data_IF_504214339212
#
_entry.id   IF_504214339212
#
_cell.length_a   1.000
_cell.length_b   1.000
_cell.length_c   1.000
_cell.angle_alpha   90.00
_cell.angle_beta   90.00
_cell.angle_gamma   90.00
#
_symmetry.space_group_name_H-M   'P 1'
#
loop_
_entity.id
_entity.type
_entity.pdbx_description
1 polymer ?
#
# COMPACT_ATOMS: atom_id res chain seq x y z
N UNK A 1 -3.32 4.45 -12.27
CA UNK A 1 -3.45 5.33 -13.37
C UNK A 1 -4.72 6.51 -13.37
N UNK A 2 -5.71 5.48 -12.37
CA UNK A 2 -6.91 6.12 -12.51
C UNK A 2 -7.02 7.35 -10.97
N UNK A 3 -6.02 6.67 -10.30
CA UNK A 3 -5.98 8.26 -8.80
C UNK A 3 -5.27 8.92 -9.05
N UNK A 4 -4.35 8.73 -10.63
CA UNK A 4 -3.36 9.95 -10.45
C UNK A 4 -4.22 11.04 -11.67
N UNK A 5 -5.65 11.33 -11.51
CA UNK A 5 -5.96 11.67 -12.49
C UNK A 5 -5.59 12.16 -14.15
N UNK A 6 -5.68 10.80 -14.41
CA UNK A 6 -5.74 10.65 -16.22
C UNK A 6 -6.73 9.88 -16.57
N UNK A 7 -7.95 9.93 -15.97
CA UNK A 7 -9.69 9.40 -16.55
C UNK A 7 -9.74 10.35 -17.62
N UNK A 8 -9.59 11.26 -17.81
CA UNK A 8 -9.44 12.30 -18.91
C UNK A 8 -8.66 11.98 -20.26
N UNK A 9 -7.34 11.47 -19.79
CA UNK A 9 -6.32 11.15 -20.77
C UNK A 9 -6.66 9.97 -21.53
N UNK A 10 -7.19 9.56 -20.43
CA UNK A 10 -7.77 7.52 -21.03
C UNK A 10 -8.41 7.83 -21.93
N UNK A 11 -10.24 8.62 -21.58
CA UNK A 11 -11.09 8.36 -22.20
C UNK A 11 -10.78 9.10 -23.53
N UNK A 12 -9.62 9.63 -23.61
CA UNK A 12 -9.58 10.53 -24.82
C UNK A 12 -8.86 9.74 -25.72
N UNK A 13 -7.77 9.11 -25.23
CA UNK A 13 -6.92 7.60 -25.88
C UNK A 13 -7.80 6.65 -26.47
N UNK A 14 -9.12 6.50 -25.60
CA UNK A 14 -10.03 5.79 -26.08
C UNK A 14 -10.68 5.96 -26.58
N UNK A 15 -11.51 7.21 -27.07
CA UNK A 15 -12.28 8.01 -28.13
C UNK A 15 -11.54 7.93 -29.52
N UNK A 16 -10.10 7.92 -29.16
CA UNK A 16 -9.59 7.96 -30.97
C UNK A 16 -8.92 6.26 -31.29
N UNK A 17 -9.33 5.53 -30.63
CA UNK A 17 -9.24 3.95 -31.02
C UNK A 17 -10.36 3.35 -31.87
N UNK A 18 -10.27 2.37 -32.73
CA UNK A 18 -11.71 1.75 -33.32
C UNK A 18 -12.51 1.37 -32.40
N UNK A 19 -13.75 1.20 -32.79
CA UNK A 19 -14.70 0.65 -31.98
C UNK A 19 -15.03 -1.03 -31.71
N UNK A 20 -14.22 -1.71 -32.69
CA UNK A 20 -13.86 -2.83 -33.12
C UNK A 20 -12.65 -3.13 -32.72
N UNK A 21 -12.58 -3.26 -31.31
CA UNK A 21 -11.21 -3.91 -30.69
C UNK A 21 -11.12 -4.52 -29.09
N UNK A 22 -10.41 -5.38 -29.12
CA UNK A 22 -10.33 -6.17 -28.02
C UNK A 22 -9.09 -5.33 -26.94
N UNK A 23 -9.62 -5.30 -25.86
CA UNK A 23 -9.40 -3.82 -24.58
C UNK A 23 -9.57 -5.13 -23.04
N UNK A 24 -8.31 -4.98 -22.26
CA UNK A 24 -7.66 -5.28 -21.56
C UNK A 24 -7.38 -4.06 -20.45
N UNK A 25 -8.56 -5.07 -19.13
CA UNK A 25 -7.68 -4.05 -18.11
C UNK A 25 -7.45 -4.86 -17.18
N UNK A 26 -6.05 -4.49 -16.62
CA UNK A 26 -5.55 -5.00 -15.20
C UNK A 26 -5.48 -4.09 -13.82
N UNK A 27 -6.13 -4.59 -13.13
CA UNK A 27 -5.98 -3.52 -11.74
C UNK A 27 -5.32 -4.67 -10.57
N UNK A 28 -4.80 -4.67 -9.40
CA UNK A 28 -4.49 -4.74 -8.15
C UNK A 28 -5.53 -4.65 -7.40
N UNK A 29 -6.37 -3.23 -7.31
CA UNK A 29 -7.59 -3.20 -6.28
C UNK A 29 -8.55 -2.70 -7.40
N UNK A 30 -10.31 -3.36 -7.71
CA UNK A 30 -11.09 -3.16 -7.69
C UNK A 30 -12.11 -2.20 -7.14
N UNK A 31 -11.51 -0.91 -6.81
CA UNK A 31 -12.71 0.07 -6.79
C UNK A 31 -13.91 0.14 -7.42
N UNK A 32 -14.96 0.69 -6.81
CA UNK A 32 -16.01 1.16 -7.50
C UNK A 32 -15.73 1.97 -8.85
N UNK A 33 -14.40 3.13 -8.26
CA UNK A 33 -14.74 3.94 -9.85
C UNK A 33 -13.79 3.02 -10.88
N UNK A 34 -12.95 2.35 -10.30
CA UNK A 34 -11.97 1.09 -11.32
C UNK A 34 -13.17 0.75 -12.20
N UNK A 35 -14.21 -0.03 -11.41
CA UNK A 35 -15.10 -0.88 -11.94
C UNK A 35 -16.04 0.36 -13.12
N UNK A 36 -16.71 1.29 -12.12
CA UNK A 36 -17.31 2.61 -13.54
C UNK A 36 -16.60 2.53 -14.91
N UNK A 37 -14.74 3.20 -14.69
CA UNK A 37 -14.28 3.27 -15.93
C UNK A 37 -13.92 1.95 -16.98
N UNK A 38 -13.69 0.69 -16.08
CA UNK A 38 -13.88 0.02 -16.99
C UNK A 38 -15.16 -0.55 -17.72
N UNK A 39 -16.37 -0.62 -17.01
CA UNK A 39 -17.62 -0.61 -18.23
C UNK A 39 -17.87 0.18 -18.98
N UNK A 40 -17.07 1.42 -19.01
CA UNK A 40 -17.20 2.78 -19.97
C UNK A 40 -16.22 2.59 -21.01
N UNK A 41 -15.17 1.48 -20.86
CA UNK A 41 -14.28 1.48 -21.80
C UNK A 41 -14.16 0.15 -22.57
N UNK A 42 -14.81 -0.71 -22.24
CA UNK A 42 -14.72 -1.87 -22.78
C UNK A 42 -16.55 -2.63 -22.98
N UNK A 43 -16.83 -3.43 -23.96
CA UNK A 43 -17.87 -3.39 -23.81
C UNK A 43 -18.17 -5.34 -24.03
N UNK A 44 -19.17 -5.67 -22.96
CA UNK A 44 -19.20 -6.77 -21.99
C UNK A 44 -18.07 -7.95 -21.63
N UNK A 45 -17.35 -7.00 -20.83
CA UNK A 45 -16.26 -7.48 -20.75
C UNK A 45 -16.66 -9.04 -19.42
N UNK A 46 -15.65 -9.68 -19.53
CA UNK A 46 -15.01 -11.01 -18.47
C UNK A 46 -14.18 -10.41 -17.19
N UNK A 47 -15.23 -10.56 -15.92
CA UNK A 47 -14.38 -10.06 -14.91
C UNK A 47 -13.41 -11.43 -14.29
N UNK A 48 -12.06 -11.88 -14.73
CA UNK A 48 -11.26 -13.07 -13.85
C UNK A 48 -10.60 -12.24 -12.82
N UNK A 49 -10.75 -12.19 -11.70
CA UNK A 49 -10.28 -12.21 -9.97
C UNK A 49 -9.47 -13.61 -10.09
N UNK A 50 -8.72 -13.36 -9.09
CA UNK A 50 -7.91 -14.14 -8.57
C UNK A 50 -8.14 -13.59 -6.95
N UNK A 51 -7.69 -14.57 -5.69
CA UNK A 51 -7.82 -14.28 -5.02
C UNK A 51 -6.48 -13.26 -4.34
N UNK A 52 -7.08 -12.03 -3.85
CA UNK A 52 -6.22 -11.02 -3.46
C UNK A 52 -5.32 -10.74 -2.05
N UNK A 53 -5.82 -11.90 -1.41
CA UNK A 53 -5.42 -11.73 -0.16
C UNK A 53 -4.13 -12.46 0.26
N UNK A 54 -3.92 -13.17 -1.08
CA UNK A 54 -2.14 -14.01 -0.92
C UNK A 54 -0.84 -12.68 -1.22
N UNK A 55 -0.80 -11.44 -1.32
CA UNK A 55 0.07 -10.75 -1.00
C UNK A 55 0.50 -10.18 -0.01
N UNK A 56 -0.80 -10.20 1.17
CA UNK A 56 -0.89 -9.79 2.48
C UNK A 56 -0.04 -10.89 3.55
N UNK A 57 -0.16 -12.03 3.38
CA UNK A 57 0.08 -12.86 4.26
C UNK A 57 1.57 -13.38 3.93
N UNK A 58 2.27 -13.29 3.28
CA UNK A 58 3.69 -13.34 3.43
C UNK A 58 4.45 -12.11 3.58
N UNK A 59 3.85 -11.08 4.17
CA UNK A 59 4.63 -9.92 4.62
C UNK A 59 4.23 -9.79 5.84
N UNK A 60 4.77 -9.85 6.83
CA UNK A 60 5.16 -9.12 8.46
C UNK A 60 4.39 -7.82 8.59
N UNK A 61 3.91 -7.55 9.34
CA UNK A 61 3.67 -6.13 9.74
C UNK A 61 3.82 -5.77 11.13
N UNK A 62 4.46 -4.53 11.19
CA UNK A 62 4.70 -4.29 12.19
C UNK A 62 4.47 -2.60 12.32
N UNK A 63 4.41 -1.83 13.73
CA UNK A 63 4.30 -0.32 14.17
C UNK A 63 5.36 -0.16 14.95
N UNK A 64 5.70 0.80 14.47
CA UNK A 64 7.01 1.93 14.85
C UNK A 64 6.60 3.03 15.12
N UNK A 65 6.02 3.18 16.92
CA UNK A 65 5.49 4.33 17.79
C UNK A 65 6.54 5.71 17.79
N UNK A 66 6.27 6.57 17.66
CA UNK A 66 7.77 7.92 17.49
C UNK A 66 6.80 9.09 18.34
N UNK A 67 7.54 10.01 19.31
CA UNK A 67 7.46 10.84 20.22
C UNK A 67 7.70 12.00 20.09
N UNK A 68 8.03 12.49 18.44
CA UNK A 68 8.22 13.77 18.07
C UNK A 68 9.50 13.75 16.43
N UNK A 69 9.55 14.27 16.53
CA UNK A 69 10.24 14.26 15.15
C UNK A 69 11.69 13.58 14.98
N UNK A 70 12.60 14.20 15.42
CA UNK A 70 14.24 13.54 16.35
C UNK A 70 13.96 11.90 16.90
N UNK A 71 12.87 11.66 17.55
CA UNK A 71 13.30 10.58 18.22
C UNK A 71 12.81 9.02 16.36
N UNK A 72 11.65 9.93 15.73
CA UNK A 72 11.71 9.40 14.21
C UNK A 72 11.93 8.95 13.61
N UNK A 73 13.13 9.94 13.70
CA UNK A 73 14.32 9.98 12.57
C UNK A 73 15.52 9.09 13.63
N UNK A 74 15.55 8.62 14.51
CA UNK A 74 16.81 8.32 15.22
C UNK A 74 16.41 6.66 15.22
N UNK A 75 15.03 6.33 15.67
CA UNK A 75 14.24 4.92 15.73
C UNK A 75 14.49 4.67 13.93
N UNK A 76 14.18 5.05 13.04
CA UNK A 76 14.70 5.15 11.29
C UNK A 76 15.89 4.77 11.42
N UNK A 77 16.87 5.35 11.82
CA UNK A 77 18.56 4.89 11.77
C UNK A 77 18.64 3.79 12.22
N UNK A 78 18.29 3.37 13.73
CA UNK A 78 18.41 2.09 14.37
C UNK A 78 17.96 1.02 13.77
N UNK A 79 16.71 1.18 12.87
CA UNK A 79 16.37 -0.04 12.23
C UNK A 79 17.02 -0.32 11.44
N UNK A 80 17.16 0.76 10.25
CA UNK A 80 18.30 0.28 9.09
C UNK A 80 19.45 0.13 9.64
N UNK A 81 20.02 0.21 10.78
CA UNK A 81 21.46 -0.38 11.04
C UNK A 81 21.70 -1.52 11.63
N UNK A 82 20.52 -2.46 11.39
CA UNK A 82 20.30 -3.81 11.65
C UNK A 82 20.37 -4.90 10.58
N UNK A 83 21.69 -6.16 10.36
CA UNK A 83 22.15 -7.07 9.29
C UNK A 83 20.98 -7.37 8.38
N UNK A 84 19.41 -7.48 8.88
CA UNK A 84 18.62 -7.76 8.30
C UNK A 84 17.77 -6.77 6.88
N UNK A 85 18.31 -5.62 6.99
CA UNK A 85 17.67 -4.42 6.53
C UNK A 85 18.57 -3.97 5.33
N UNK A 86 18.57 -4.96 4.02
CA UNK A 86 19.26 -5.16 3.00
C UNK A 86 18.86 -4.00 2.20
N UNK A 87 17.80 -4.51 1.72
CA UNK A 87 17.05 -3.65 0.43
C UNK A 87 16.18 -2.89 0.71
N UNK A 88 15.61 -1.35 0.89
CA UNK A 88 14.78 -1.33 1.73
C UNK A 88 13.95 0.02 0.78
N UNK A 89 12.83 0.07 0.74
CA UNK A 89 11.91 1.13 0.47
C UNK A 89 11.16 2.16 1.50
N UNK A 90 11.46 3.54 1.43
CA UNK A 90 10.85 4.05 2.66
C UNK A 90 9.74 5.03 2.03
N UNK A 91 8.53 5.14 2.52
CA UNK A 91 7.77 5.84 1.76
C UNK A 91 7.63 7.68 2.52
N UNK A 92 7.44 8.45 1.94
CA UNK A 92 7.15 9.30 2.54
C UNK A 92 5.62 10.43 2.00
N UNK A 93 5.56 11.35 2.32
CA UNK A 93 4.23 12.09 1.60
C UNK A 93 4.60 13.67 0.43
N UNK A 94 5.54 14.03 1.08
CA UNK A 94 5.92 14.75 -0.15
C UNK A 94 7.60 14.94 -0.92
N UNK A 95 7.17 15.53 -1.57
CA UNK A 95 8.79 15.62 -2.53
C UNK A 95 9.70 15.96 -1.89
N UNK A 96 9.77 16.94 -1.03
CA UNK A 96 10.87 17.52 -0.05
C UNK A 96 11.06 17.00 1.08
N UNK A 97 10.06 16.10 1.96
CA UNK A 97 9.93 15.17 2.70
C UNK A 97 11.17 14.08 2.31
N UNK A 98 10.87 13.56 1.16
CA UNK A 98 11.36 12.84 0.68
C UNK A 98 12.85 13.08 0.35
N UNK A 99 13.23 13.98 -0.10
CA UNK A 99 14.43 14.62 -0.63
C UNK A 99 15.18 14.86 0.65
N UNK A 100 14.66 15.35 1.55
CA UNK A 100 15.20 15.90 2.75
C UNK A 100 15.95 14.42 3.52
N UNK A 101 14.94 13.78 3.93
CA UNK A 101 15.07 12.46 4.47
C UNK A 101 16.53 11.54 3.78
N UNK A 102 16.32 11.24 2.89
CA UNK A 102 17.45 11.30 2.01
C UNK A 102 18.59 11.72 2.17
N UNK A 103 18.68 12.67 1.81
CA UNK A 103 20.17 13.77 2.40
C UNK A 103 20.66 13.73 3.83
N UNK A 104 19.82 13.10 4.74
CA UNK A 104 19.89 13.34 6.01
C UNK A 104 20.60 11.69 6.58
N UNK A 105 19.45 10.94 5.79
CA UNK A 105 20.57 9.30 5.64
C UNK A 105 21.58 9.08 5.51
N UNK A 106 22.06 9.59 4.64
CA UNK A 106 23.09 10.03 3.81
C UNK A 106 24.32 10.18 4.31
N UNK A 107 23.91 11.64 5.65
CA UNK A 107 24.85 12.13 6.35
C UNK A 107 25.42 11.22 7.55
N UNK A 108 24.22 10.12 7.80
CA UNK A 108 24.20 9.28 8.90
C UNK A 108 24.66 7.90 7.80
N UNK A 109 25.43 8.28 6.90
CA UNK A 109 26.25 6.95 6.90
C UNK A 109 25.31 6.36 6.14
N UNK A 110 24.17 5.98 5.69
CA UNK A 110 23.22 5.31 4.82
C UNK A 110 23.23 5.02 3.70
N UNK A 111 23.69 4.47 3.00
CA UNK A 111 23.44 4.78 1.14
C UNK A 111 21.91 5.00 0.88
N UNK A 112 21.60 6.16 0.98
CA UNK A 112 20.13 6.42 0.30
C UNK A 112 20.62 7.20 -1.02
N UNK A 113 18.85 7.21 -1.56
CA UNK A 113 18.24 8.11 -2.70
C UNK A 113 16.86 8.20 -2.57
N UNK A 114 16.67 9.51 -3.25
CA UNK A 114 15.04 10.13 -3.17
C UNK A 114 15.00 9.54 -4.78
N UNK A 115 13.50 9.71 -4.95
CA UNK A 115 13.11 9.25 -6.15
C UNK A 115 11.57 10.26 -5.93
N UNK A 116 11.46 11.16 -6.40
CA UNK A 116 10.01 11.97 -6.91
C UNK A 116 9.90 12.77 -8.10
N UNK A 117 8.75 13.63 -8.47
CA UNK A 117 8.29 13.93 -9.17
C UNK A 117 9.05 15.39 -10.01
N UNK A 118 10.22 16.06 -8.86
CA UNK A 118 11.08 16.91 -9.43
C UNK A 118 12.29 16.47 -10.17
N UNK A 119 12.50 15.01 -9.73
CA UNK A 119 12.93 14.12 -10.86
C UNK A 119 12.97 13.83 -12.12
N UNK A 120 14.14 14.55 -13.16
CA UNK A 120 13.72 13.83 -14.53
C UNK A 120 14.20 12.73 -15.17
N UNK A 121 13.02 11.96 -15.96
CA UNK A 121 13.50 10.58 -16.31
C UNK A 121 14.86 10.08 -16.27
N UNK A 122 15.65 10.73 -16.45
CA UNK A 122 17.08 10.08 -17.09
C UNK A 122 17.70 9.81 -15.40
N UNK A 123 17.41 10.72 -14.32
CA UNK A 123 17.65 10.53 -12.62
C UNK A 123 17.22 9.69 -12.34
N UNK A 124 15.64 9.53 -12.37
CA UNK A 124 14.87 8.60 -11.80
C UNK A 124 15.39 7.23 -12.77
N UNK A 125 15.38 6.81 -13.79
CA UNK A 125 15.81 5.89 -14.45
C UNK A 125 17.83 5.39 -13.35
N UNK A 126 18.39 6.17 -13.61
CA UNK A 126 20.07 6.11 -12.95
C UNK A 126 20.08 6.15 -11.03
N UNK A 127 18.82 6.31 -10.46
CA UNK A 127 18.48 5.59 -9.44
C UNK A 127 17.78 4.73 -9.26
N UNK A 128 16.76 4.53 -9.96
CA UNK A 128 16.40 2.89 -9.95
C UNK A 128 17.55 2.01 -10.11
N UNK A 129 18.52 2.16 -11.35
CA UNK A 129 19.22 1.18 -11.40
C UNK A 129 20.61 0.98 -10.72
N UNK A 130 21.02 2.16 -10.03
CA UNK A 130 21.40 2.21 -8.74
C UNK A 130 21.01 1.21 -7.38
N UNK A 131 19.64 1.11 -7.46
CA UNK A 131 18.97 0.03 -6.19
C UNK A 131 18.57 -1.25 -6.10
N UNK A 132 18.63 -1.21 -8.31
CA UNK A 132 18.56 -2.89 -8.77
C UNK A 132 19.90 -3.39 -8.46
N UNK A 133 20.69 -2.96 -8.89
CA UNK A 133 22.56 -3.09 -8.40
C UNK A 133 22.86 -3.35 -7.35
N UNK A 134 22.00 -3.01 -6.44
CA UNK A 134 22.41 -3.10 -4.78
C UNK A 134 23.62 -1.75 -4.50
N UNK A 135 23.75 -0.56 -5.54
CA UNK A 135 24.77 0.52 -5.51
C UNK A 135 24.33 1.27 -3.77
N UNK A 136 23.43 0.92 -4.06
CA UNK A 136 22.07 1.96 -3.19
C UNK A 136 21.37 0.99 -2.14
N UNK A 137 21.23 0.88 -0.74
CA UNK A 137 20.82 0.21 0.23
C UNK A 137 18.65 0.69 0.27
N UNK A 138 18.99 2.01 0.30
CA UNK A 138 17.62 2.73 0.67
C UNK A 138 17.15 3.20 -0.22
N UNK A 139 15.94 3.25 -0.93
CA UNK A 139 15.25 3.79 -1.88
C UNK A 139 14.09 4.82 -0.73
N UNK A 140 14.05 6.54 -0.96
CA UNK A 140 13.45 7.02 -0.26
C UNK A 140 12.33 7.64 -1.82
N UNK A 141 11.03 7.29 -1.44
CA UNK A 141 10.09 7.44 -2.32
C UNK A 141 8.83 8.27 -2.38
N UNK A 142 8.19 8.85 -2.66
CA UNK A 142 6.48 9.41 -2.80
C UNK A 142 5.80 8.20 -3.42
N UNK A 143 4.63 8.11 -3.19
CA UNK A 143 3.49 7.12 -4.06
C UNK A 143 3.74 7.48 -5.36
N UNK A 144 3.31 8.42 -5.80
CA UNK A 144 3.40 8.80 -7.27
C UNK A 144 5.08 8.34 -8.52
N UNK A 145 5.84 8.82 -7.55
CA UNK A 145 6.93 8.35 -8.07
C UNK A 145 7.75 6.91 -8.24
N UNK A 146 7.28 5.84 -7.12
CA UNK A 146 7.11 4.50 -7.35
C UNK A 146 6.11 3.50 -7.56
N UNK A 147 4.78 4.37 -8.10
CA UNK A 147 4.05 3.29 -8.85
C UNK A 147 4.83 3.35 -10.11
N UNK A 148 4.37 1.97 -10.29
CA UNK A 148 4.86 1.05 -11.46
C UNK A 148 6.53 0.62 -11.62
N UNK A 149 7.34 1.08 -10.46
CA UNK A 149 8.48 0.51 -10.68
C UNK A 149 8.57 -1.04 -10.51
N UNK A 150 9.33 -1.93 -11.37
CA UNK A 150 9.28 -3.00 -10.98
C UNK A 150 10.72 -3.29 -9.98
N UNK A 151 10.97 -3.69 -9.09
CA UNK A 151 12.40 -3.94 -8.31
C UNK A 151 11.95 -4.53 -7.88
N UNK A 152 12.94 -5.67 -7.71
CA UNK A 152 13.18 -7.09 -7.19
C UNK A 152 13.59 -7.05 -5.75
N UNK A 153 13.36 -7.79 -5.13
CA UNK A 153 14.19 -8.37 -3.71
C UNK A 153 14.46 -7.55 -2.70
N UNK A 154 13.22 -6.66 -2.54
CA UNK A 154 12.87 -6.02 -1.77
C UNK A 154 12.73 -6.46 -0.28
N UNK A 155 13.78 -6.28 0.84
CA UNK A 155 13.46 -7.05 2.23
C UNK A 155 12.54 -6.54 3.13
N UNK A 156 13.03 -4.68 3.00
CA UNK A 156 11.54 -3.95 3.97
C UNK A 156 11.12 -2.98 3.30
N UNK A 157 9.84 -2.84 3.37
CA UNK A 157 9.15 -1.48 3.21
C UNK A 157 8.78 -0.57 4.48
N UNK A 158 8.86 0.47 4.48
CA UNK A 158 8.64 1.27 5.62
C UNK A 158 8.22 2.48 5.21
N UNK A 159 6.82 2.79 5.74
CA UNK A 159 5.87 3.72 5.83
C UNK A 159 6.06 4.93 7.03
N UNK A 160 7.23 5.82 6.38
CA UNK A 160 7.62 6.57 7.14
C UNK A 160 6.35 8.10 7.42
N UNK A 161 5.53 8.24 6.24
CA UNK A 161 4.47 8.77 6.76
C UNK A 161 2.85 7.82 6.09
N UNK A 162 2.25 7.51 7.11
CA UNK A 162 0.92 7.08 7.04
C UNK A 162 0.23 7.23 5.30
N UNK A 163 -0.13 6.24 5.12
CA UNK A 163 -0.66 6.32 3.80
C UNK A 163 -2.37 7.05 3.68
N UNK A 164 -2.88 7.86 3.18
CA UNK A 164 -4.17 8.10 3.47
C UNK A 164 -5.08 7.30 3.20
N UNK A 165 -4.87 6.78 2.25
CA UNK A 165 -5.81 5.38 1.98
C UNK A 165 -5.07 4.00 1.67
N UNK A 166 -6.36 3.15 2.16
CA UNK A 166 -5.80 1.41 2.61
C UNK A 166 -5.49 1.07 0.92
N UNK A 167 -5.45 1.42 0.17
CA UNK A 167 -5.40 1.11 -1.39
C UNK A 167 -3.99 1.10 -1.19
N UNK A 168 -3.27 2.19 -1.12
CA UNK A 168 -1.89 3.23 -0.77
C UNK A 168 -0.87 2.04 -0.24
N UNK A 169 -1.81 1.75 1.22
CA UNK A 169 -0.74 0.56 2.20
C UNK A 169 -0.79 -0.56 1.39
N UNK A 170 -1.72 -0.82 0.52
CA UNK A 170 -1.38 -2.17 0.09
C UNK A 170 -0.39 -1.54 -0.99
N UNK A 171 -0.47 -1.30 -1.79
CA UNK A 171 0.66 -1.06 -3.08
C UNK A 171 1.85 -0.88 -2.06
N UNK A 172 2.17 -0.45 -1.38
CA UNK A 172 3.58 0.53 -0.86
C UNK A 172 3.65 -1.21 -0.30
N UNK A 173 3.40 -1.92 0.74
CA UNK A 173 3.56 -2.82 1.42
C UNK A 173 3.90 -4.16 0.36
N UNK A 174 2.82 -4.58 -0.88
CA UNK A 174 3.44 -5.08 -1.97
C UNK A 174 4.50 -4.90 -2.64
N UNK A 175 5.50 -3.93 -2.15
CA UNK A 175 6.95 -3.59 -3.13
C UNK A 175 8.03 -4.62 -2.05
N UNK A 176 7.43 -5.87 -1.34
CA UNK A 176 8.05 -6.41 -0.86
C UNK A 176 7.18 -7.79 -1.32
N UNK A 177 7.91 -8.86 -0.44
CA UNK A 177 6.64 -10.19 0.32
C UNK A 177 6.56 -11.03 -1.53
N UNK A 178 7.60 -10.64 -2.51
CA UNK A 178 7.40 -11.17 -4.28
C UNK A 178 7.55 -12.37 -4.64
N UNK A 179 7.06 -12.71 -5.81
CA UNK A 179 7.44 -14.30 -6.17
C UNK A 179 8.06 -15.49 -4.75
N UNK A 180 7.21 -15.54 -3.70
CA UNK A 180 6.81 -16.21 -2.91
C UNK A 180 8.00 -16.22 -1.92
N UNK A 181 8.45 -14.94 -1.59
CA UNK A 181 9.25 -14.81 -0.71
C UNK A 181 8.44 -14.02 0.19
N UNK A 182 9.01 -14.08 1.57
CA UNK A 182 8.95 -13.41 3.04
C UNK A 182 9.07 -11.71 2.46
N UNK A 183 8.12 -10.74 3.41
CA UNK A 183 9.04 -9.43 3.28
C UNK A 183 8.57 -8.75 4.93
N UNK A 184 8.97 -8.09 4.88
CA UNK A 184 8.76 -7.16 6.52
C UNK A 184 8.28 -5.43 5.86
N UNK A 185 7.12 -4.87 6.59
CA UNK A 185 6.51 -3.74 6.66
C UNK A 185 6.88 -3.40 7.58
N UNK A 186 7.07 -1.79 7.64
CA UNK A 186 7.06 -1.00 9.40
C UNK A 186 6.03 0.52 9.19
N UNK A 187 5.47 0.69 9.93
CA UNK A 187 4.64 1.79 9.83
C UNK A 187 4.91 2.41 10.63
N UNK A 188 5.03 3.73 10.75
CA UNK A 188 5.64 4.32 11.49
C UNK A 188 4.49 5.44 12.31
N UNK A 189 4.14 5.57 13.41
CA UNK A 189 3.07 6.11 13.91
C UNK A 189 3.14 7.33 15.29
N UNK A 190 2.79 8.42 15.39
CA UNK A 190 2.80 8.84 16.50
C UNK A 190 2.55 8.43 17.61
N UNK A 191 3.15 8.27 19.26
CA UNK A 191 2.22 8.20 19.65
C UNK A 191 0.99 8.88 20.32
N UNK A 192 -0.03 8.02 20.62
CA UNK A 192 -1.29 9.00 21.52
C UNK A 192 -0.86 9.09 22.77
N UNK A 193 -0.38 10.14 23.02
CA UNK A 193 -0.57 10.84 24.42
C UNK A 193 -2.08 10.58 25.03
N UNK A 194 -1.93 9.62 25.68
CA UNK A 194 -3.38 9.57 26.86
C UNK A 194 -3.63 11.01 26.65
N UNK A 195 -5.03 11.56 26.20
CA UNK A 195 -5.42 13.12 26.63
C UNK A 195 -5.58 12.82 28.19
N UNK A 196 -4.70 13.67 29.29
CA UNK A 196 -5.09 14.00 30.20
C UNK A 196 -6.81 14.54 30.26
N UNK A 197 -7.35 13.57 30.84
CA UNK A 197 -8.74 13.94 31.14
C UNK A 197 -8.61 15.40 32.06
N UNK A 198 -9.53 16.27 30.80
CA UNK A 198 -9.81 17.78 31.79
C UNK A 198 -10.28 17.60 33.29
N UNK A 199 -9.48 18.47 34.38
CA UNK A 199 -9.84 18.34 35.54
C UNK A 199 -11.38 18.53 35.59
N UNK A 200 -11.90 17.39 36.06
CA UNK A 200 -13.14 17.18 36.35
C UNK A 200 -13.20 18.74 38.00
N UNK A 201 -14.63 19.54 37.67
CA UNK A 201 -14.87 20.36 38.31
C UNK A 201 -15.16 19.75 39.25
N UNK A 202 -14.45 20.25 40.36
CA UNK A 202 -14.92 19.14 41.87
C UNK A 202 -16.38 20.17 42.14
N UNK A 203 -17.04 18.65 42.73
CA UNK A 203 -18.47 19.55 43.80
C UNK A 203 -19.62 19.15 42.29
N UNK A 204 -20.22 17.64 42.21
CA UNK A 204 -21.69 17.47 42.38
C UNK A 204 -21.38 15.86 43.28
N UNK A 205 -21.81 16.24 44.41
CA UNK A 205 -22.53 14.79 45.55
C UNK A 205 -23.53 14.20 45.00
N UNK A 206 -23.51 12.87 45.11
CA UNK A 206 -24.68 11.78 45.24
C UNK A 206 -24.79 10.60 44.42
N UNK A 207 -24.26 9.91 44.88
CA UNK A 207 -25.43 8.61 44.32
C UNK A 207 -24.19 7.28 44.53
N UNK A 208 -25.07 6.57 45.56
CA UNK A 208 -24.65 4.95 45.81
C UNK A 208 -24.88 3.98 44.99
N UNK A 209 -24.30 3.63 43.68
CA UNK A 209 -25.07 2.56 43.08
C UNK A 209 -24.00 0.99 42.41
N UNK A 210 -23.75 -0.08 42.66
CA UNK A 210 -22.83 -1.27 42.82
C UNK A 210 -22.50 -1.30 41.14
N UNK A 211 -21.42 -1.68 41.09
CA UNK A 211 -20.75 -2.73 40.40
C UNK A 211 -21.05 -2.65 38.90
N UNK A 212 -20.47 -2.62 37.95
CA UNK A 212 -20.25 -3.71 37.25
C UNK A 212 -19.28 -3.43 35.97
N UNK A 213 -18.72 -4.89 35.91
CA UNK A 213 -17.24 -4.76 35.10
C UNK A 213 -16.78 -4.14 33.73
N UNK A 214 -15.83 -3.28 33.50
CA UNK A 214 -15.81 -2.48 32.04
C UNK A 214 -14.98 -3.33 31.29
N UNK A 215 -15.23 -4.16 30.10
CA UNK A 215 -14.79 -4.84 29.48
C UNK A 215 -14.37 -4.15 28.62
N UNK A 216 -12.62 -3.71 28.34
CA UNK A 216 -12.07 -3.31 27.53
C UNK A 216 -12.64 -3.52 26.11
N UNK A 217 -13.45 -2.64 24.99
CA UNK A 217 -13.75 -2.39 23.74
C UNK A 217 -12.52 -1.94 23.09
N UNK A 218 -11.79 -2.68 22.25
CA UNK A 218 -10.95 -2.27 20.97
C UNK A 218 -11.89 -1.63 20.08
N UNK A 219 -11.67 -0.16 19.16
CA UNK A 219 -12.31 0.43 18.56
C UNK A 219 -12.15 -0.31 17.04
N UNK A 220 -13.79 -1.08 16.99
CA UNK A 220 -14.26 -1.88 15.60
C UNK A 220 -14.30 -0.84 14.34
N UNK A 221 -13.72 -0.50 13.79
CA UNK A 221 -13.71 -0.03 12.46
C UNK A 221 -15.31 -0.47 11.88
N UNK A 222 -16.16 0.17 11.47
CA UNK A 222 -17.11 -0.08 10.75
C UNK A 222 -16.92 -0.51 9.40
N UNK A 223 -16.60 -1.43 8.63
CA UNK A 223 -17.14 -1.32 7.47
C UNK A 223 -17.93 -1.94 7.12
N UNK A 224 -19.13 -0.78 6.56
CA UNK A 224 -20.13 -1.10 6.25
C UNK A 224 -19.90 -2.41 4.78
N UNK A 225 -20.69 -3.57 5.29
CA UNK A 225 -21.23 -4.77 4.39
C UNK A 225 -22.52 -5.03 3.89
N UNK A 226 -22.32 -4.49 2.94
CA UNK A 226 -23.37 -4.62 1.67
C UNK A 226 -23.59 -6.10 1.32
N UNK A 227 -24.19 -6.74 2.02
CA UNK A 227 -23.77 -7.93 1.34
C UNK A 227 -25.24 -7.98 0.40
N UNK A 228 -24.70 -8.62 -0.69
CA UNK A 228 -25.32 -9.07 -2.03
C UNK A 228 -24.85 -10.15 -2.02
N UNK A 229 -25.69 -11.64 -1.62
CA UNK A 229 -25.57 -12.86 -2.02
C UNK A 229 -25.78 -13.03 -3.68
N UNK A 230 -24.00 -13.08 -4.12
CA UNK A 230 -24.48 -13.52 -5.15
C UNK A 230 -24.41 -15.57 -5.65
N UNK A 231 -25.44 -16.18 -5.74
CA UNK A 231 -25.49 -17.48 -6.27
C UNK A 231 -24.69 -17.47 -7.39
N UNK A 232 -23.31 -18.67 -7.62
CA UNK A 232 -23.03 -18.79 -8.73
C UNK A 232 -23.57 -20.19 -8.71
N UNK A 233 -24.90 -20.40 -9.93
CA UNK A 233 -25.24 -21.58 -10.61
C UNK A 233 -24.09 -22.26 -11.30
N UNK A 234 -23.73 -23.06 -10.90
CA UNK A 234 -22.40 -24.03 -11.62
C UNK A 234 -23.47 -24.82 -12.13
N UNK A 235 -23.96 -25.15 -13.18
CA UNK A 235 -24.19 -26.13 -14.12
C UNK A 235 -23.30 -26.97 -14.91
N UNK A 236 -22.52 -27.89 -14.16
CA UNK A 236 -21.78 -28.84 -15.23
C UNK A 236 -22.54 -29.54 -15.88
N UNK A 237 -22.28 -29.12 -17.61
CA UNK A 237 -22.64 -30.44 -17.93
C UNK A 237 -21.32 -31.35 -18.57
N UNK A 238 -21.26 -32.05 -18.02
CA UNK A 238 -20.91 -33.52 -18.50
C UNK A 238 -20.76 -34.24 -19.57
N UNK A 239 -20.00 -33.87 -20.64
CA UNK A 239 -19.79 -34.70 -21.73
C UNK A 239 -19.15 -36.16 -21.84
N UNK A 240 -20.36 -37.07 -22.21
CA UNK A 240 -19.19 -38.81 -22.64
C UNK A 240 -18.97 -38.74 -23.71
N UNK A 241 -17.60 -39.21 -23.66
CA UNK A 241 -16.84 -39.36 -24.54
C UNK A 241 -17.34 -41.05 -24.84
N UNK A 242 -17.60 -40.89 -25.72
CA UNK A 242 -18.43 -42.29 -26.40
C UNK A 242 -17.24 -42.84 -27.48
N UNK A 243 -16.53 -44.38 -26.27
CA UNK A 243 -15.74 -44.94 -27.08
C UNK A 243 -16.28 -45.72 -28.44
N UNK A 244 -15.85 -46.03 -29.74
CA UNK A 244 -16.13 -46.44 -31.01
C UNK A 244 -14.88 -46.91 -31.09
N UNK A 245 -14.27 -48.42 -30.94
CA UNK A 245 -13.75 -49.45 -31.56
C UNK A 245 -14.03 -49.46 -33.61
N UNK A 246 -12.79 -49.49 -34.40
CA UNK A 246 -13.45 -50.25 -35.73
C UNK A 246 -11.80 -49.52 -36.47
#
# INVERSE_FOLDING_TARGET
>A
MLDMGFVNDIRQIASDLPKERQTFCFSATFSAEVQKIAEELMNDAEMVSTSVNQTADHIYQDVVEFSGSADRKNQLISLLNKDEFEKVIIFGETKFGVQRLSDELEKSGISSRAIHGDKNQGQRNRVIRQFKNDEVDVLVATDVAARGLDIPNVSHVINYDIPQAYDDYIHRIGRTGRAGKSGTAYTFVPETKPQQSAKRPSDVRVGNNPRRPFKKSVPRMQGENSGKNYRANYNGKRSKRETSEG
#
